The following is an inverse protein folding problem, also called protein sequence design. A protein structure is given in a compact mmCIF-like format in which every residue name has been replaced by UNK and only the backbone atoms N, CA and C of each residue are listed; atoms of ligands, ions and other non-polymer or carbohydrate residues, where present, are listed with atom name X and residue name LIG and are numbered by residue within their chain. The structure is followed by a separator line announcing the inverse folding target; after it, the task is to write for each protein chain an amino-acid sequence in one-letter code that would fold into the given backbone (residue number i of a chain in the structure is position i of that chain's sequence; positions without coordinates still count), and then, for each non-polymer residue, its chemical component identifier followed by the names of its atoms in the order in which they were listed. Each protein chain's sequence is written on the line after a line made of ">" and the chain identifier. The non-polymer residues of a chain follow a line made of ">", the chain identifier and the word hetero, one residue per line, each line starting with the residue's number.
data_IF_456980054104
#
_entry.id   IF_456980054104
#
_cell.length_a   1.000
_cell.length_b   1.000
_cell.length_c   1.000
_cell.angle_alpha   90.00
_cell.angle_beta   90.00
_cell.angle_gamma   90.00
#
_symmetry.space_group_name_H-M   'P 1'
#
loop_
_entity.id
_entity.type
_entity.pdbx_description
1 polymer ?
#
# COMPACT_ATOMS: atom_id res chain seq x y z
N UNK A 1 12.01 -0.77 2.55
CA UNK A 1 10.33 -0.91 3.46
C UNK A 1 9.89 0.17 4.11
N UNK A 2 11.07 1.71 4.93
CA UNK A 2 10.24 2.55 4.89
C UNK A 2 9.55 3.73 4.24
N UNK A 3 9.93 3.35 2.59
CA UNK A 3 9.43 4.33 1.78
C UNK A 3 8.00 4.20 1.37
N UNK A 4 7.31 2.52 1.36
CA UNK A 4 6.04 2.64 1.34
C UNK A 4 5.49 2.97 2.34
N UNK A 5 5.97 2.46 3.30
CA UNK A 5 4.98 2.55 4.92
C UNK A 5 4.86 3.95 5.08
N UNK A 6 5.85 4.87 4.84
CA UNK A 6 5.76 6.66 4.61
C UNK A 6 4.55 7.02 3.54
N UNK A 7 4.27 6.34 2.50
CA UNK A 7 3.66 6.27 1.18
C UNK A 7 2.15 5.88 1.20
N UNK A 8 1.74 5.11 2.25
CA UNK A 8 0.74 4.19 3.23
C UNK A 8 0.47 4.86 4.38
N UNK A 9 1.24 5.88 5.34
CA UNK A 9 1.14 6.31 6.16
C UNK A 9 0.82 8.00 5.53
N UNK A 10 1.11 8.63 4.57
CA UNK A 10 0.48 9.56 4.00
C UNK A 10 -1.05 9.56 3.18
N UNK A 11 -1.12 8.60 2.64
CA UNK A 11 -2.42 8.00 2.42
C UNK A 11 -3.44 8.24 3.09
N UNK A 12 -2.77 7.07 4.06
CA UNK A 12 -3.58 6.97 5.02
C UNK A 12 -4.06 8.41 6.32
N UNK A 13 -3.45 9.41 6.33
CA UNK A 13 -3.43 10.85 7.21
C UNK A 13 -3.18 10.20 8.06
N UNK A 14 -2.23 8.87 8.47
CA UNK A 14 -1.57 7.95 9.74
C UNK A 14 -0.30 8.44 9.68
N UNK A 15 0.07 8.49 11.11
CA UNK A 15 1.46 8.18 11.50
C UNK A 15 2.53 7.22 11.02
N UNK A 16 3.25 6.88 10.45
CA UNK A 16 4.05 5.61 10.03
C UNK A 16 4.38 4.59 11.17
N UNK A 17 4.13 5.74 12.44
CA UNK A 17 4.09 4.40 13.33
C UNK A 17 3.03 3.41 13.88
N UNK A 18 2.10 3.70 12.58
CA UNK A 18 0.63 3.14 13.22
C UNK A 18 0.55 2.00 11.70
N UNK A 19 0.81 1.93 10.94
CA UNK A 19 1.59 1.30 9.81
C UNK A 19 1.97 -0.08 10.02
N UNK A 20 1.28 -0.64 10.23
CA UNK A 20 2.00 -2.56 10.68
C UNK A 20 1.62 -3.45 8.81
N UNK A 21 2.50 -4.25 8.91
CA UNK A 21 2.27 -5.28 8.11
C UNK A 21 0.77 -5.55 7.64
N UNK A 22 -0.31 -5.77 9.09
CA UNK A 22 -1.19 -6.57 9.16
C UNK A 22 -2.13 -5.38 8.96
N UNK A 23 -1.83 -3.99 9.12
CA UNK A 23 -2.95 -2.45 8.22
C UNK A 23 -3.80 -3.03 7.57
N UNK A 24 -5.20 -2.97 7.42
CA UNK A 24 -6.03 -2.99 5.71
C UNK A 24 -6.92 -2.40 6.34
N UNK A 25 -7.56 -2.43 4.70
CA UNK A 25 -8.88 -1.97 5.26
C UNK A 25 -10.43 -2.26 5.64
N UNK A 26 -10.18 -3.37 6.71
CA UNK A 26 -11.27 -3.99 7.05
C UNK A 26 -10.84 -3.65 8.85
N UNK A 27 -9.42 -3.69 9.46
CA UNK A 27 -8.75 -2.84 10.65
C UNK A 27 -8.81 -1.56 11.11
N UNK A 28 -8.68 -1.05 9.56
CA UNK A 28 -7.93 0.70 9.94
C UNK A 28 -9.24 1.54 9.22
N UNK A 29 -9.98 2.33 9.94
CA UNK A 29 -11.14 2.99 9.32
C UNK A 29 -10.88 4.10 8.96
N UNK A 30 -9.92 4.77 8.75
CA UNK A 30 -8.91 5.70 8.33
C UNK A 30 -8.44 5.33 6.28
N UNK A 31 -8.84 3.77 6.27
CA UNK A 31 -8.58 3.38 5.00
C UNK A 31 -10.09 2.69 4.27
N UNK A 32 -10.51 3.96 3.41
CA UNK A 32 -11.36 3.91 2.64
C UNK A 32 -11.15 3.91 1.70
N UNK A 33 -12.28 3.62 0.75
CA UNK A 33 -12.35 3.65 -0.89
C UNK A 33 -10.98 4.87 -1.71
N UNK A 34 -11.60 6.22 -0.82
CA UNK A 34 -10.80 7.50 -1.66
C UNK A 34 -8.97 6.97 -0.99
N UNK A 35 -8.78 7.02 0.41
CA UNK A 35 -7.43 6.67 0.52
C UNK A 35 -6.83 5.67 -0.06
N UNK A 36 -7.58 4.32 -0.33
CA UNK A 36 -6.90 3.53 -1.06
C UNK A 36 -6.56 3.65 -2.72
N UNK A 37 -8.01 4.47 -3.59
CA UNK A 37 -7.22 5.56 -4.79
C UNK A 37 -5.89 6.40 -4.68
N UNK A 38 -6.06 7.01 -3.40
CA UNK A 38 -4.75 7.91 -3.60
C UNK A 38 -3.34 7.35 -2.93
N UNK A 39 -3.69 6.17 -2.45
CA UNK A 39 -2.52 4.87 -2.21
C UNK A 39 -2.01 4.31 -3.38
N UNK A 40 -2.79 4.05 -4.66
CA UNK A 40 -2.85 3.13 -5.09
C UNK A 40 -1.90 4.20 -6.56
N UNK A 41 -2.63 5.25 -6.43
CA UNK A 41 -1.89 6.60 -7.40
C UNK A 41 -0.12 6.86 -6.79
N UNK A 42 -0.48 6.65 -5.82
CA UNK A 42 0.92 7.31 -4.85
C UNK A 42 2.12 6.02 -5.14
N UNK A 43 1.34 5.00 -5.11
CA UNK A 43 2.44 3.53 -5.58
C UNK A 43 2.89 3.69 -7.15
N UNK A 44 1.88 3.70 -7.83
CA UNK A 44 1.62 3.76 -9.18
C UNK A 44 3.14 4.65 -9.69
N UNK A 45 2.86 6.38 -8.94
CA UNK A 45 3.76 7.16 -9.85
C UNK A 45 5.21 6.37 -8.60
N UNK A 46 5.34 6.52 -7.60
CA UNK A 46 6.57 6.46 -7.16
C UNK A 46 7.18 5.47 -7.63
N UNK A 47 6.78 4.22 -8.47
CA UNK A 47 7.46 3.00 -8.18
C UNK A 47 7.35 2.83 -10.14
N UNK A 48 6.79 3.93 -10.63
CA UNK A 48 6.87 3.78 -12.38
C UNK A 48 5.90 2.49 -12.71
N UNK A 49 4.95 2.79 -12.07
CA UNK A 49 4.26 0.80 -12.65
C UNK A 49 2.64 1.01 -12.75
N UNK A 50 2.18 0.55 -13.98
CA UNK A 50 0.95 0.27 -13.73
C UNK A 50 0.03 -0.53 -13.59
N UNK A 51 -0.97 -0.82 -12.36
CA UNK A 51 -1.77 -1.54 -11.78
C UNK A 51 -3.05 -1.83 -12.38
N UNK A 52 -3.20 -2.80 -12.37
CA UNK A 52 -4.86 -3.06 -13.47
C UNK A 52 -5.86 -2.83 -11.70
N UNK A 53 -7.05 -3.54 -12.53
CA UNK A 53 -8.43 -3.36 -11.19
C UNK A 53 -8.33 -4.48 -10.16
N UNK A 54 -7.61 -5.37 -10.80
CA UNK A 54 -7.59 -6.48 -10.03
C UNK A 54 -6.29 -6.60 -9.38
N UNK A 55 -5.83 -6.39 -9.44
CA UNK A 55 -4.36 -5.87 -8.33
C UNK A 55 -4.43 -4.64 -7.61
N UNK A 56 -5.42 -3.94 -7.89
CA UNK A 56 -6.14 -2.86 -7.11
C UNK A 56 -6.80 -3.23 -6.01
N UNK A 57 -7.98 -4.25 -6.13
CA UNK A 57 -9.05 -5.04 -5.58
C UNK A 57 -8.47 -5.95 -4.84
N UNK A 58 -6.98 -6.75 -5.00
CA UNK A 58 -6.19 -7.33 -4.12
C UNK A 58 -5.26 -6.67 -2.74
N UNK A 59 -4.63 -5.18 -3.49
CA UNK A 59 -4.27 -4.34 -2.52
C UNK A 59 -4.69 -3.73 -1.52
N UNK A 60 -5.85 -4.76 -0.44
CA UNK A 60 -6.59 -4.34 0.74
C UNK A 60 -6.37 -4.26 1.89
N UNK A 61 -4.72 -4.70 1.51
CA UNK A 61 -3.53 -4.80 2.82
C UNK A 61 -2.41 -4.30 2.40
N UNK A 62 -1.28 -4.25 4.09
CA UNK A 62 -0.27 -3.48 3.63
C UNK A 62 0.88 -4.94 3.30
N UNK A 63 0.34 -6.07 3.58
CA UNK A 63 0.80 -7.68 3.53
C UNK A 63 0.69 -7.60 1.71
N UNK A 64 -0.66 -7.37 1.42
CA UNK A 64 -0.86 -7.80 0.52
C UNK A 64 -0.48 -6.81 -1.00
N UNK A 65 -0.01 -5.46 -0.56
CA UNK A 65 0.61 -5.00 -1.71
C UNK A 65 2.45 -5.00 -1.34
N UNK A 66 2.62 -5.40 -0.24
CA UNK A 66 4.06 -5.65 -0.49
C UNK A 66 4.10 -7.02 -1.43
N UNK A 67 3.49 -7.88 -1.39
CA UNK A 67 3.50 -8.90 -1.78
C UNK A 67 3.21 -8.95 -3.62
N UNK A 68 2.38 -7.31 -3.36
CA UNK A 68 2.26 -7.33 -5.58
C UNK A 68 3.48 -7.02 -6.23
N UNK A 69 3.77 -6.25 -5.23
CA UNK A 69 5.44 -5.26 -5.68
C UNK A 69 6.45 -5.51 -5.53
N UNK A 70 6.72 -6.95 -4.44
CA UNK A 70 7.34 -7.55 -4.45
C UNK A 70 7.46 -8.59 -5.95
N UNK A 71 6.48 -9.33 -6.12
CA UNK A 71 6.46 -10.09 -7.21
C UNK A 71 6.94 -9.45 -9.00
N UNK A 72 6.93 -8.17 -8.59
CA UNK A 72 7.08 -6.61 -9.69
C UNK A 72 8.61 -7.29 -9.39
N UNK A 73 9.36 -7.36 -8.53
CA UNK A 73 10.94 -6.78 -7.84
C UNK A 73 10.61 -5.31 -7.78
N UNK A 74 9.77 -4.76 -7.39
CA UNK A 74 9.83 -3.37 -6.74
C UNK A 74 10.39 -2.97 -5.71
N UNK A 75 10.12 -4.38 -4.75
CA UNK A 75 10.26 -3.65 -3.06
C UNK A 75 10.72 -5.67 -2.91
N UNK A 76 12.06 -5.29 -1.61
CA UNK A 76 12.67 -6.35 -1.44
C UNK A 76 11.61 -7.38 -0.48
N UNK A 77 11.32 -8.58 -0.61
CA UNK A 77 10.38 -9.00 0.72
C UNK A 77 10.64 -9.50 1.73
N UNK A 78 11.88 -9.08 2.02
CA UNK A 78 13.08 -9.28 3.25
C UNK A 78 12.16 -9.23 4.47
N UNK A 79 11.02 -10.21 4.80
CA UNK A 79 10.60 -9.75 6.17
C UNK A 79 11.59 -11.14 6.96
#
# INVERSE_FOLDING_TARGET
>A
MNELFALIAAALKLPPSAIEPGTSMKNTPAWDSLAHMELIIGIEDRYQVILDADEIADMSSVASIITQLAKRGLVDDAA
#
